data_IF_474506122920
#
_entry.id   IF_474506122920
#
_cell.length_a   1.000
_cell.length_b   1.000
_cell.length_c   1.000
_cell.angle_alpha   90.00
_cell.angle_beta   90.00
_cell.angle_gamma   90.00
#
_symmetry.space_group_name_H-M   'P 1'
#
loop_
_entity.id
_entity.type
_entity.pdbx_description
1 polymer ?
#
# COMPACT_ATOMS: atom_id res chain seq x y z
N UNK A 1 -1.14 -6.50 -23.53
CA UNK A 1 -0.87 -6.02 -22.32
C UNK A 1 -0.18 -6.59 -21.24
N UNK A 2 1.08 -5.59 -21.60
CA UNK A 2 2.05 -5.50 -20.25
C UNK A 2 2.19 -4.42 -19.10
N UNK A 3 1.94 -5.71 -17.83
CA UNK A 3 2.16 -4.87 -16.77
C UNK A 3 3.54 -4.75 -15.90
N UNK A 4 2.99 -3.65 -15.12
CA UNK A 4 4.80 -3.27 -14.43
C UNK A 4 4.38 -2.87 -13.03
N UNK A 5 5.13 -3.23 -12.07
CA UNK A 5 5.18 -2.96 -10.78
C UNK A 5 5.72 -2.10 -9.70
N UNK A 6 6.80 -1.56 -10.47
CA UNK A 6 8.02 -0.92 -10.21
C UNK A 6 8.16 0.73 -9.98
N UNK A 7 8.21 1.43 -9.04
CA UNK A 7 7.87 2.49 -8.99
C UNK A 7 9.08 3.50 -8.47
N UNK A 8 10.04 2.48 -8.99
CA UNK A 8 11.79 3.52 -8.50
C UNK A 8 11.84 4.05 -10.08
N UNK A 9 12.83 5.33 -10.01
CA UNK A 9 13.41 5.72 -11.25
C UNK A 9 13.36 5.26 -12.37
N UNK A 10 14.46 4.05 -12.50
CA UNK A 10 14.37 2.95 -13.82
C UNK A 10 13.04 2.15 -13.76
N UNK A 11 12.40 1.90 -12.61
CA UNK A 11 10.72 1.45 -13.17
C UNK A 11 9.98 2.05 -13.83
N UNK A 12 10.03 3.39 -13.31
CA UNK A 12 9.14 4.69 -14.05
C UNK A 12 9.46 4.44 -15.53
N UNK A 13 11.07 4.62 -16.03
CA UNK A 13 11.51 4.61 -17.50
C UNK A 13 10.55 3.40 -18.04
N UNK A 14 11.15 2.48 -18.22
CA UNK A 14 10.49 1.19 -18.41
C UNK A 14 9.41 1.19 -18.73
N UNK A 15 8.26 1.38 -17.74
CA UNK A 15 6.95 1.50 -17.42
C UNK A 15 6.76 2.92 -18.45
N UNK A 16 7.01 3.78 -18.69
CA UNK A 16 6.87 5.22 -19.58
C UNK A 16 7.14 4.58 -20.91
N UNK A 17 8.26 3.35 -21.05
CA UNK A 17 8.45 2.97 -22.33
C UNK A 17 7.50 1.81 -23.01
N UNK A 18 7.26 1.41 -22.26
CA UNK A 18 6.45 -0.34 -23.15
C UNK A 18 5.16 -0.67 -22.23
N UNK A 19 4.70 -0.75 -20.94
CA UNK A 19 3.62 -0.68 -19.98
C UNK A 19 2.71 -0.27 -20.38
N UNK A 20 1.35 -1.00 -20.33
CA UNK A 20 0.38 -0.66 -20.68
C UNK A 20 -0.80 -0.33 -18.86
N UNK A 21 -0.27 -1.20 -18.26
CA UNK A 21 -0.77 -1.29 -16.81
C UNK A 21 0.42 -0.76 -15.95
N UNK A 22 -0.06 -0.64 -14.98
CA UNK A 22 1.43 -0.39 -13.93
C UNK A 22 0.59 0.06 -12.52
N UNK A 23 1.06 -1.28 -11.31
CA UNK A 23 0.30 -1.48 -10.10
C UNK A 23 1.41 -0.22 -9.37
N UNK A 24 0.44 -0.21 -8.53
CA UNK A 24 1.40 1.00 -7.32
C UNK A 24 1.10 0.99 -6.25
N UNK A 25 1.48 1.27 -5.24
CA UNK A 25 1.43 1.15 -3.91
C UNK A 25 1.01 2.26 -2.90
N UNK A 26 0.71 3.65 -3.46
CA UNK A 26 -0.03 5.02 -3.07
C UNK A 26 -0.71 4.54 -2.09
N UNK A 27 -0.55 5.25 -0.79
CA UNK A 27 -1.72 5.64 0.30
C UNK A 27 -2.26 6.43 0.48
N UNK A 28 -1.47 7.67 0.10
CA UNK A 28 -1.96 8.86 0.32
C UNK A 28 -2.19 9.62 -1.40
N UNK A 29 -3.15 10.53 -1.00
CA UNK A 29 -3.62 10.99 -2.37
C UNK A 29 -2.60 12.01 -3.17
N UNK A 30 -1.87 12.60 -2.07
CA UNK A 30 -1.23 13.88 -2.77
C UNK A 30 0.63 13.11 -3.35
N UNK A 31 0.42 12.00 -2.98
CA UNK A 31 1.69 11.15 -3.42
C UNK A 31 1.24 10.22 -4.50
N UNK A 32 0.15 9.73 -4.74
CA UNK A 32 -0.05 9.24 -5.63
C UNK A 32 -0.46 10.23 -6.74
N UNK A 33 -1.11 11.46 -6.75
CA UNK A 33 -1.05 12.51 -7.73
C UNK A 33 0.22 12.58 -8.39
N UNK A 34 1.03 13.32 -7.09
CA UNK A 34 2.57 13.57 -7.78
C UNK A 34 3.22 12.00 -8.50
N UNK A 35 3.14 11.07 -8.49
CA UNK A 35 3.40 9.71 -8.75
C UNK A 35 2.51 9.76 -10.10
N UNK A 36 1.43 9.96 -10.42
CA UNK A 36 0.43 10.14 -11.30
C UNK A 36 1.33 10.78 -12.68
N UNK A 37 0.92 12.16 -12.07
CA UNK A 37 1.55 12.97 -13.34
C UNK A 37 3.01 12.34 -13.79
N UNK A 38 4.02 12.81 -12.34
CA UNK A 38 5.48 12.23 -13.26
C UNK A 38 5.53 11.17 -14.29
N UNK A 39 4.65 9.94 -13.73
CA UNK A 39 4.97 8.82 -14.60
C UNK A 39 4.07 9.27 -16.13
N UNK A 40 3.37 10.18 -16.53
CA UNK A 40 2.24 10.41 -17.61
C UNK A 40 2.81 11.58 -18.24
N UNK A 41 3.57 11.96 -17.37
CA UNK A 41 4.99 13.33 -18.16
C UNK A 41 5.87 12.84 -19.10
N UNK A 42 6.24 11.29 -18.68
CA UNK A 42 7.80 10.90 -19.27
C UNK A 42 7.18 10.18 -20.82
N UNK A 43 5.77 9.84 -20.96
CA UNK A 43 5.25 9.10 -21.90
C UNK A 43 5.32 9.70 -23.60
N UNK A 44 4.90 10.94 -23.87
CA UNK A 44 5.64 11.58 -24.78
C UNK A 44 6.72 11.13 -25.25
N UNK A 45 7.93 11.34 -24.74
CA UNK A 45 9.18 10.92 -24.44
C UNK A 45 9.40 9.46 -25.70
N UNK A 46 8.54 9.05 -25.64
CA UNK A 46 8.36 7.50 -26.15
C UNK A 46 6.81 7.45 -27.31
N UNK A 47 6.73 8.71 -27.20
CA UNK A 47 5.94 8.71 -28.93
C UNK A 47 4.34 8.26 -28.01
N UNK A 48 4.30 8.45 -26.93
CA UNK A 48 2.92 7.53 -25.75
C UNK A 48 2.06 8.49 -25.65
N UNK A 49 0.91 8.40 -25.60
CA UNK A 49 -0.04 9.23 -24.82
C UNK A 49 -0.68 8.93 -23.74
N UNK A 50 -1.05 9.65 -22.70
CA UNK A 50 -1.29 9.41 -21.27
C UNK A 50 -2.54 8.44 -21.13
N UNK A 51 -3.28 8.29 -21.80
CA UNK A 51 -4.53 7.54 -22.01
C UNK A 51 -3.54 6.06 -22.41
N UNK A 52 -2.73 5.54 -23.11
CA UNK A 52 -2.17 3.93 -23.13
C UNK A 52 -1.44 3.28 -21.76
N UNK A 53 -1.62 4.08 -20.98
CA UNK A 53 -1.14 3.44 -19.70
C UNK A 53 -2.23 3.89 -18.80
N UNK A 54 -2.07 3.34 -18.26
CA UNK A 54 -3.30 2.76 -16.61
C UNK A 54 -2.50 2.82 -15.48
N UNK A 55 -2.87 3.35 -14.45
CA UNK A 55 -2.18 3.25 -13.68
C UNK A 55 -2.99 3.04 -12.26
N UNK A 56 -2.67 2.24 -11.25
CA UNK A 56 -3.76 1.12 -10.68
C UNK A 56 -3.09 1.16 -9.08
N UNK A 57 -3.51 1.93 -8.61
CA UNK A 57 -3.05 1.71 -6.93
C UNK A 57 -3.93 0.87 -6.82
N UNK A 58 -3.22 0.36 -5.09
CA UNK A 58 -3.88 -0.97 -4.56
C UNK A 58 -4.33 -0.58 -3.81
N UNK A 59 -5.40 -1.22 -3.14
CA UNK A 59 -6.65 -0.71 -1.93
C UNK A 59 -7.01 -2.30 -1.08
N UNK A 60 -6.78 -2.09 0.07
CA UNK A 60 -7.70 -3.49 0.47
C UNK A 60 -9.08 -2.39 1.06
N UNK A 61 -10.23 -2.92 0.59
CA UNK A 61 -11.14 -2.36 1.08
C UNK A 61 -12.20 -3.43 2.71
N UNK A 62 -12.44 -2.87 3.67
CA UNK A 62 -13.51 -3.72 4.37
C UNK A 62 -14.50 -2.66 4.60
N UNK A 63 -15.61 -3.25 4.00
CA UNK A 63 -16.92 -3.37 4.04
C UNK A 63 -17.88 -3.20 4.91
N UNK A 64 -18.81 -2.63 5.30
CA UNK A 64 -19.96 -2.75 6.43
C UNK A 64 -21.02 -1.95 6.18
N UNK A 65 -22.17 -2.53 6.13
CA UNK A 65 -23.15 -1.30 6.00
C UNK A 65 -23.77 -0.39 6.75
N UNK A 66 -23.05 -0.47 8.29
CA UNK A 66 -22.75 0.70 8.82
C UNK A 66 -21.21 0.65 9.06
N UNK A 67 -20.90 2.26 9.18
CA UNK A 67 -19.26 2.72 9.69
C UNK A 67 -18.83 1.50 10.84
N UNK A 68 -19.83 1.49 11.88
CA UNK A 68 -19.44 0.58 13.08
C UNK A 68 -19.12 -0.54 12.63
N UNK A 69 -20.13 -1.55 11.65
CA UNK A 69 -20.14 -2.86 11.21
C UNK A 69 -18.56 -3.01 10.39
N UNK A 70 -18.42 -1.82 9.47
CA UNK A 70 -17.00 -2.11 8.82
C UNK A 70 -16.09 -2.12 9.78
N UNK A 71 -15.85 -1.03 10.73
CA UNK A 71 -14.96 -0.89 11.83
C UNK A 71 -14.95 -2.36 12.89
N UNK A 72 -15.57 -2.74 13.24
CA UNK A 72 -15.75 -4.52 13.90
C UNK A 72 -15.52 -5.17 12.96
N UNK A 73 -15.80 -5.15 11.77
CA UNK A 73 -14.82 -6.40 10.85
C UNK A 73 -13.51 -6.50 10.60
N UNK A 74 -12.88 -4.61 10.78
CA UNK A 74 -11.43 -4.19 10.30
C UNK A 74 -11.04 -4.75 11.71
N UNK A 75 -11.52 -4.90 13.10
CA UNK A 75 -11.05 -5.09 14.12
C UNK A 75 -10.66 -6.67 14.31
N UNK A 76 -12.12 -7.31 13.76
CA UNK A 76 -11.76 -9.00 13.89
C UNK A 76 -10.58 -9.37 12.81
N UNK A 77 -10.77 -8.81 11.97
CA UNK A 77 -9.45 -9.24 10.85
C UNK A 77 -7.56 -8.75 11.62
N UNK A 78 -7.72 -8.10 12.44
CA UNK A 78 -6.81 -7.33 12.91
C UNK A 78 -6.52 -8.57 14.32
N UNK A 79 -7.30 -8.38 14.95
CA UNK A 79 -7.00 -9.39 16.18
C UNK A 79 -6.78 -11.42 15.42
N UNK A 80 -7.37 -11.60 14.17
CA UNK A 80 -6.75 -12.90 13.81
C UNK A 80 -5.14 -12.83 13.50
N UNK A 81 -4.51 -11.68 13.22
CA UNK A 81 -3.02 -11.50 13.22
C UNK A 81 -2.37 -11.77 14.70
N UNK A 82 -1.10 -12.60 14.72
CA UNK A 82 -0.30 -12.37 15.63
C UNK A 82 0.84 -11.46 15.34
N UNK A 83 0.66 -10.21 16.10
CA UNK A 83 1.83 -8.92 16.36
C UNK A 83 2.58 -9.24 16.84
N UNK A 84 3.11 -10.92 17.44
CA UNK A 84 4.39 -11.43 17.60
C UNK A 84 5.33 -11.43 16.73
N UNK A 85 4.43 -12.65 16.15
CA UNK A 85 5.10 -13.17 14.24
C UNK A 85 5.10 -12.19 13.38
N UNK A 86 4.29 -11.02 13.60
CA UNK A 86 4.47 -9.96 12.30
C UNK A 86 6.05 -9.34 12.80
N UNK A 87 6.32 -8.98 13.81
CA UNK A 87 7.42 -8.43 14.69
C UNK A 87 8.78 -8.89 14.56
N UNK A 88 8.73 -10.14 14.46
CA UNK A 88 9.76 -11.13 14.34
C UNK A 88 10.26 -11.11 12.98
N UNK A 89 9.34 -11.11 11.76
CA UNK A 89 9.16 -11.33 9.93
C UNK A 89 9.80 -9.02 9.87
N UNK A 90 9.27 -8.63 10.61
CA UNK A 90 9.39 -7.00 10.83
C UNK A 90 10.87 -7.01 10.94
N UNK A 91 11.16 -8.07 12.18
CA UNK A 91 12.97 -7.44 12.73
C UNK A 91 14.21 -8.30 11.87
N UNK A 92 13.41 -8.94 11.22
CA UNK A 92 13.90 -10.14 10.01
C UNK A 92 14.09 -8.85 8.44
N UNK A 93 12.91 -8.30 8.15
CA UNK A 93 13.12 -7.80 7.16
C UNK A 93 13.63 -6.75 6.98
N UNK A 94 13.93 -5.73 8.12
CA UNK A 94 14.88 -4.67 8.44
C UNK A 94 16.44 -4.52 8.78
N UNK A 95 16.63 -6.01 9.08
CA UNK A 95 17.44 -6.18 9.42
C UNK A 95 18.35 -5.56 10.65
N UNK A 96 17.16 -5.50 11.25
CA UNK A 96 18.37 -4.28 12.60
C UNK A 96 18.91 -4.54 13.68
N UNK A 97 19.36 -6.10 13.38
CA UNK A 97 20.33 -6.72 14.87
C UNK A 97 19.75 -6.34 16.38
N UNK A 98 18.42 -6.01 16.22
CA UNK A 98 16.88 -6.30 17.28
C UNK A 98 15.89 -7.28 16.89
N UNK A 99 15.56 -7.95 17.70
CA UNK A 99 14.20 -8.56 17.76
C UNK A 99 12.94 -7.43 18.10
N UNK A 100 12.14 -6.98 17.65
CA UNK A 100 11.59 -6.04 17.63
C UNK A 100 9.88 -6.53 18.70
N UNK A 101 9.63 -8.24 18.22
CA UNK A 101 8.79 -9.03 19.47
C UNK A 101 8.95 -8.69 20.97
N UNK A 102 9.68 -8.63 21.08
CA UNK A 102 10.08 -8.37 22.48
C UNK A 102 9.81 -6.74 23.25
N UNK A 103 9.51 -6.34 22.18
CA UNK A 103 9.00 -4.84 22.79
C UNK A 103 7.67 -4.76 22.76
N UNK A 104 7.23 -3.84 23.49
CA UNK A 104 5.44 -3.64 24.04
C UNK A 104 4.88 -2.67 22.49
N UNK A 105 3.74 -2.75 22.12
CA UNK A 105 3.35 -2.63 20.83
C UNK A 105 2.92 -0.95 21.03
N UNK A 106 3.40 -0.48 21.96
CA UNK A 106 2.95 1.29 22.05
C UNK A 106 4.17 1.62 22.22
N UNK A 107 5.31 1.03 22.24
CA UNK A 107 6.42 1.62 21.93
C UNK A 107 7.33 2.71 21.07
N UNK A 108 7.97 3.45 20.49
CA UNK A 108 8.50 3.92 19.35
C UNK A 108 9.05 2.88 18.59
N UNK A 109 9.05 2.52 17.70
CA UNK A 109 9.99 2.19 16.75
C UNK A 109 11.57 2.39 16.80
N UNK A 110 12.54 2.22 16.87
CA UNK A 110 13.84 2.43 17.38
C UNK A 110 14.49 3.26 16.09
N UNK A 111 14.84 4.27 15.72
CA UNK A 111 15.33 4.81 14.78
C UNK A 111 17.16 4.04 14.81
N UNK A 112 17.27 3.23 13.85
CA UNK A 112 18.74 2.45 13.69
C UNK A 112 18.85 2.46 12.33
N UNK A 113 20.15 3.09 12.18
CA UNK A 113 21.22 2.98 10.96
C UNK A 113 21.25 1.23 10.65
N UNK A 114 20.31 0.84 9.77
CA UNK A 114 20.18 -0.64 9.06
C UNK A 114 21.84 -0.77 8.43
N UNK A 115 22.57 -1.59 8.60
CA UNK A 115 23.33 -1.82 7.64
C UNK A 115 23.05 -2.63 6.37
N UNK A 116 23.93 -1.92 5.43
CA UNK A 116 23.72 -1.88 4.07
C UNK A 116 23.21 -3.77 3.99
N UNK A 117 22.57 -3.91 2.50
CA UNK A 117 22.26 -5.17 2.73
C UNK A 117 21.91 -4.96 0.77
N UNK A 118 21.82 -6.27 0.74
CA UNK A 118 21.38 -6.69 -1.09
C UNK A 118 19.99 -7.08 -1.14
N UNK A 119 19.53 -7.52 0.30
CA UNK A 119 17.84 -8.54 0.18
C UNK A 119 17.22 -7.41 0.87
N UNK A 120 16.00 -7.09 -0.32
CA UNK A 120 14.95 -6.62 0.28
C UNK A 120 15.05 -4.83 0.04
N UNK A 121 15.96 -4.80 -0.50
CA UNK A 121 16.49 -2.88 -0.71
C UNK A 121 15.25 -2.09 -0.99
N UNK A 122 14.76 -2.03 -1.68
CA UNK A 122 13.81 -1.09 -2.26
C UNK A 122 12.32 -1.40 -1.03
N UNK A 123 12.16 -2.53 -0.29
CA UNK A 123 11.48 -2.80 0.93
C UNK A 123 11.65 -2.13 2.28
N UNK A 124 12.91 -2.57 2.37
CA UNK A 124 13.88 -1.90 3.58
C UNK A 124 13.69 -0.43 3.66
N UNK A 125 14.10 0.32 2.60
CA UNK A 125 14.00 1.88 1.92
C UNK A 125 12.49 2.39 2.87
N UNK A 126 11.57 1.69 1.98
CA UNK A 126 10.06 1.92 2.03
C UNK A 126 10.06 2.18 3.62
N UNK A 127 10.35 1.21 4.34
CA UNK A 127 9.97 1.17 5.91
C UNK A 127 11.00 2.30 6.93
N UNK A 128 12.26 2.01 7.02
CA UNK A 128 13.03 3.17 6.86
C UNK A 128 12.72 4.48 7.18
N UNK A 129 12.41 4.92 5.61
CA UNK A 129 11.61 6.35 5.70
C UNK A 129 10.47 6.75 5.80
N UNK A 130 9.33 6.05 6.32
CA UNK A 130 8.36 5.57 7.01
C UNK A 130 8.40 5.48 8.69
N UNK A 131 9.59 5.18 9.03
CA UNK A 131 9.89 5.39 10.31
C UNK A 131 10.70 6.46 10.42
N UNK A 132 11.24 7.17 9.61
CA UNK A 132 12.24 8.25 10.13
C UNK A 132 11.15 9.28 9.78
N UNK A 133 10.19 9.24 8.76
CA UNK A 133 9.11 10.61 8.86
C UNK A 133 7.86 10.70 9.74
N UNK A 134 7.51 9.51 10.22
CA UNK A 134 6.12 9.35 11.55
C UNK A 134 6.60 9.07 12.71
N UNK A 135 7.79 8.75 12.69
CA UNK A 135 8.02 8.06 14.43
C UNK A 135 7.30 7.14 14.99
N UNK A 136 6.32 6.09 14.07
CA UNK A 136 5.43 5.80 14.49
C UNK A 136 5.56 4.41 15.75
N UNK A 137 4.54 4.28 16.31
CA UNK A 137 4.51 3.44 17.58
C UNK A 137 4.83 1.86 16.64
N UNK A 138 4.98 0.79 17.73
CA UNK A 138 5.55 -0.84 16.82
C UNK A 138 4.07 -0.66 16.35
N UNK A 139 2.60 -0.58 17.39
CA UNK A 139 1.43 -1.12 16.40
C UNK A 139 0.46 -0.16 15.45
N UNK A 140 1.74 1.25 15.32
CA UNK A 140 1.00 1.77 14.23
C UNK A 140 1.81 1.59 12.98
N UNK A 141 3.25 1.57 13.39
CA UNK A 141 4.37 0.99 12.10
C UNK A 141 3.16 -0.81 11.36
N UNK A 142 3.23 -1.74 12.64
CA UNK A 142 2.07 -3.04 12.13
C UNK A 142 0.91 -2.66 10.85
N UNK A 143 0.33 -1.82 11.37
CA UNK A 143 -1.09 -1.31 10.73
C UNK A 143 -0.51 -0.72 9.46
N UNK A 144 0.42 0.33 9.67
CA UNK A 144 0.54 1.06 8.09
C UNK A 144 1.38 -0.21 6.86
N UNK A 145 1.84 -1.35 7.70
CA UNK A 145 2.20 -2.15 7.06
C UNK A 145 1.79 -3.39 6.35
N UNK A 146 0.16 -3.18 7.16
CA UNK A 146 -1.09 -4.01 7.04
C UNK A 146 -1.49 -4.18 5.48
N UNK A 147 -2.00 -4.95 4.93
CA UNK A 147 -2.28 -5.24 3.13
C UNK A 147 -1.21 -4.97 2.18
N UNK A 148 0.17 -5.42 2.84
CA UNK A 148 1.40 -4.93 2.34
C UNK A 148 1.88 -3.66 2.13
N UNK A 149 1.33 -2.92 2.59
CA UNK A 149 1.70 -1.21 2.44
C UNK A 149 0.27 -0.71 1.60
N UNK A 150 -0.40 -1.23 1.28
CA UNK A 150 -1.11 -0.42 -0.05
C UNK A 150 -2.52 0.02 0.92
N UNK A 151 -3.25 0.81 0.42
CA UNK A 151 -3.90 1.87 0.89
C UNK A 151 -5.40 1.01 1.51
N UNK A 152 -5.61 0.98 3.09
CA UNK A 152 -6.24 0.34 3.91
C UNK A 152 -8.01 1.66 3.65
N UNK A 153 -8.93 1.04 3.58
CA UNK A 153 -10.25 1.71 3.14
C UNK A 153 -11.18 1.29 4.21
N UNK A 154 -11.87 1.10 5.11
CA UNK A 154 -12.96 1.06 6.20
C UNK A 154 -13.74 2.12 5.86
N UNK A 155 -14.87 1.29 5.67
CA UNK A 155 -16.29 2.47 5.45
C UNK A 155 -17.58 1.59 5.15
N UNK A 156 -18.41 2.73 4.91
CA UNK A 156 -19.87 2.08 4.19
C UNK A 156 -19.24 2.20 2.37
N UNK A 157 -20.17 1.12 1.45
CA UNK A 157 -20.05 1.43 0.59
C UNK A 157 -19.88 2.69 -0.48
N UNK A 158 -20.74 3.63 0.34
CA UNK A 158 -21.18 4.81 0.04
C UNK A 158 -19.35 5.48 0.13
N UNK A 159 -18.75 5.49 1.15
CA UNK A 159 -18.04 6.21 1.89
C UNK A 159 -16.37 5.52 0.88
N UNK A 160 -16.36 4.39 0.32
CA UNK A 160 -15.59 3.27 -0.20
C UNK A 160 -15.48 3.95 -1.63
N UNK A 161 -16.66 4.01 -2.02
CA UNK A 161 -17.18 4.75 -3.69
C UNK A 161 -16.70 6.06 -3.69
N UNK A 162 -16.98 7.02 -2.60
CA UNK A 162 -16.46 8.24 -2.08
C UNK A 162 -14.77 8.70 -2.40
N UNK A 163 -14.66 8.00 -1.59
CA UNK A 163 -12.72 7.68 -1.97
C UNK A 163 -12.15 7.32 -3.56
N UNK A 164 -12.48 6.37 -3.89
CA UNK A 164 -12.33 6.09 -5.21
C UNK A 164 -12.73 6.95 -6.23
N UNK A 165 -13.51 7.51 -6.04
CA UNK A 165 -13.94 8.70 -7.04
C UNK A 165 -13.43 10.00 -6.84
N UNK A 166 -13.04 10.02 -5.99
CA UNK A 166 -11.92 11.54 -5.65
C UNK A 166 -10.45 11.05 -6.06
N UNK A 167 -10.10 10.24 -6.11
CA UNK A 167 -9.01 9.43 -6.38
C UNK A 167 -8.85 9.21 -8.09
N UNK A 168 -9.75 8.92 -8.40
CA UNK A 168 -10.12 8.49 -9.98
C UNK A 168 -10.28 10.22 -10.62
N UNK A 169 -11.35 11.03 -9.76
CA UNK A 169 -11.26 12.82 -10.40
C UNK A 169 -9.94 13.65 -10.07
N UNK A 170 -9.24 13.28 -9.32
CA UNK A 170 -8.07 14.01 -9.34
C UNK A 170 -7.12 13.83 -9.59
N UNK A 171 -7.09 12.87 -10.56
CA UNK A 171 -5.84 12.11 -11.28
C UNK A 171 -4.93 11.39 -10.06
N UNK A 172 -5.34 10.52 -9.77
CA UNK A 172 -4.15 9.68 -8.94
C UNK A 172 -4.24 8.17 -8.98
N UNK A 173 -5.86 7.93 -10.29
CA UNK A 173 -5.54 6.44 -10.46
C UNK A 173 -6.61 6.67 -11.58
N UNK A 174 -6.27 5.32 -12.35
CA UNK A 174 -7.04 4.87 -13.77
C UNK A 174 -8.11 3.89 -13.11
N UNK A 175 -7.71 3.41 -12.21
CA UNK A 175 -8.71 2.15 -11.59
C UNK A 175 -7.85 1.39 -10.37
N UNK A 176 -7.87 0.60 -9.97
CA UNK A 176 -7.49 -0.01 -8.96
C UNK A 176 -7.66 -1.87 -8.87
N UNK A 177 -6.29 -1.93 -8.25
CA UNK A 177 -5.78 -3.81 -7.80
C UNK A 177 -6.66 -3.61 -6.47
N UNK A 178 -7.78 -4.40 -6.21
CA UNK A 178 -8.17 -4.90 -5.33
C UNK A 178 -7.10 -5.90 -4.13
N UNK A 179 -6.84 -5.63 -3.33
CA UNK A 179 -6.26 -7.37 -2.08
C UNK A 179 -7.60 -7.24 -1.24
N UNK A 180 -7.90 -8.30 -1.62
CA UNK A 180 -8.95 -9.63 -0.51
C UNK A 180 -8.04 -9.75 1.05
N UNK A 181 -8.08 -8.93 1.98
CA UNK A 181 -7.41 -9.51 3.17
C UNK A 181 -7.68 -10.70 3.95
N UNK A 182 -9.24 -11.18 3.68
CA UNK A 182 -9.33 -12.14 3.72
C UNK A 182 -10.31 -12.78 2.12
N UNK A 183 -10.04 -14.27 1.63
CA UNK A 183 -10.85 -14.91 1.33
C UNK A 183 -12.63 -15.17 1.32
N UNK A 184 -13.36 -14.32 0.62
CA UNK A 184 -14.87 -14.37 1.17
C UNK A 184 -14.95 -16.04 1.34
N UNK A 185 -16.15 -16.44 2.39
CA UNK A 185 -16.18 -17.84 2.53
C UNK A 185 -17.33 -18.13 1.29
N UNK A 186 -17.72 -19.30 0.57
CA UNK A 186 -18.51 -19.77 -0.33
C UNK A 186 -20.02 -18.60 -0.74
N UNK A 187 -20.40 -17.86 0.53
CA UNK A 187 -21.86 -17.47 0.38
C UNK A 187 -21.66 -16.12 -0.20
N UNK A 188 -20.36 -14.94 -0.01
CA UNK A 188 -19.80 -13.24 0.35
C UNK A 188 -20.46 -12.77 -1.04
N UNK A 189 -19.92 -13.18 -2.35
CA UNK A 189 -20.42 -12.36 -3.40
C UNK A 189 -21.28 -12.60 -3.71
N UNK A 190 -22.00 -11.59 -4.02
CA UNK A 190 -23.20 -11.26 -4.56
C UNK A 190 -23.29 -9.75 -4.75
N UNK A 191 -22.54 -9.36 -6.52
CA UNK A 191 -22.59 -8.40 -7.29
C UNK A 191 -23.74 -7.92 -7.56
N UNK A 192 -25.03 -7.70 -6.73
CA UNK A 192 -26.04 -7.06 -7.03
C UNK A 192 -26.64 -5.71 -6.74
#
# INVERSE_FOLDING_TARGET
MIAQAGSSGPGCELAARCAELVFTAQTDLQQAKAFYRELKERLPAYGRHAGQLKIFPGIAPTVGRTLNEAEEKYQQLQELQDPQAQLKALSYLLDLGIDLSHLPLHAQVPLLDAAPTERHKSRRHLVQELIRRERPSLAQLLRSLSASGHKVLVGTPGQIVDELATWYQEYAADGFNVLFTHLPGPSTISCN
#
